data_IF_836782318779
#
_entry.id   IF_836782318779
#
_cell.length_a   1.000
_cell.length_b   1.000
_cell.length_c   1.000
_cell.angle_alpha   90.00
_cell.angle_beta   90.00
_cell.angle_gamma   90.00
#
_symmetry.space_group_name_H-M   'P 1'
#
loop_
_entity.id
_entity.type
_entity.pdbx_description
1 polymer ?
#
# COMPACT_ATOMS: atom_id res chain seq x y z
N UNK A 1 -11.99 -29.66 33.37
CA UNK A 1 -10.23 -29.98 33.61
C UNK A 1 -10.05 -30.19 31.54
N UNK A 2 -11.33 -29.90 30.67
CA UNK A 2 -10.80 -30.46 29.39
C UNK A 2 -10.09 -30.12 28.59
N UNK A 3 -10.70 -28.08 28.96
CA UNK A 3 -10.25 -27.28 28.22
C UNK A 3 -8.62 -26.85 27.73
N UNK A 4 -7.99 -27.13 29.12
CA UNK A 4 -6.87 -27.06 29.04
C UNK A 4 -5.83 -28.40 28.44
N UNK A 5 -6.40 -29.85 28.38
CA UNK A 5 -6.05 -30.85 27.34
C UNK A 5 -6.02 -30.59 26.32
N UNK A 6 -7.15 -29.80 25.68
CA UNK A 6 -7.61 -29.51 24.56
C UNK A 6 -6.42 -28.39 23.51
N UNK A 7 -6.34 -27.64 24.51
CA UNK A 7 -5.13 -26.14 24.03
C UNK A 7 -3.98 -26.88 24.06
N UNK A 8 -2.98 -28.02 25.35
CA UNK A 8 -2.21 -28.46 25.15
C UNK A 8 -2.21 -29.21 23.96
N UNK A 9 -2.79 -30.09 23.54
CA UNK A 9 -2.84 -31.17 22.32
C UNK A 9 -2.70 -30.22 21.35
N UNK A 10 -3.22 -29.25 21.04
CA UNK A 10 -3.37 -28.24 19.80
C UNK A 10 -1.81 -27.83 19.69
N UNK A 11 -1.07 -27.30 20.92
CA UNK A 11 0.33 -26.53 20.73
C UNK A 11 1.44 -27.62 20.38
N UNK A 12 0.44 -28.95 20.68
CA UNK A 12 1.61 -29.75 20.52
C UNK A 12 1.71 -30.06 19.04
N UNK A 13 0.38 -30.04 18.31
CA UNK A 13 -0.07 -30.21 16.76
C UNK A 13 1.02 -29.52 15.77
N UNK A 14 1.20 -28.19 16.42
CA UNK A 14 1.57 -26.96 15.89
C UNK A 14 3.21 -27.16 15.64
N UNK A 15 3.53 -27.98 16.95
CA UNK A 15 4.97 -27.77 17.14
C UNK A 15 5.27 -29.20 15.98
N UNK A 16 4.69 -30.17 15.88
CA UNK A 16 4.72 -31.20 14.76
C UNK A 16 4.43 -30.92 13.36
N UNK A 17 4.64 -29.39 12.98
CA UNK A 17 4.61 -29.25 11.82
C UNK A 17 6.31 -29.51 11.13
N UNK A 18 6.11 -30.43 10.42
CA UNK A 18 7.59 -30.05 9.70
C UNK A 18 7.45 -28.66 8.74
N UNK A 19 8.57 -27.98 9.11
CA UNK A 19 8.87 -26.63 8.80
C UNK A 19 9.35 -27.16 6.53
N UNK A 20 8.01 -26.88 6.25
CA UNK A 20 8.25 -26.81 4.71
C UNK A 20 9.35 -25.68 3.77
N UNK A 21 10.27 -26.34 3.04
CA UNK A 21 11.52 -25.61 2.50
C UNK A 21 10.58 -24.23 1.75
N UNK A 22 9.71 -24.06 1.89
CA UNK A 22 9.15 -22.97 1.55
C UNK A 22 8.34 -21.81 2.51
N UNK A 23 8.35 -21.96 3.93
CA UNK A 23 8.58 -21.71 5.10
C UNK A 23 9.78 -20.95 5.18
N UNK A 24 10.57 -21.89 4.86
CA UNK A 24 12.22 -21.46 5.27
C UNK A 24 12.42 -20.11 4.56
N UNK A 25 12.61 -20.39 3.36
CA UNK A 25 12.15 -19.67 2.17
C UNK A 25 11.53 -18.03 2.26
N UNK A 26 11.12 -18.18 3.21
CA UNK A 26 9.93 -17.08 3.12
C UNK A 26 10.23 -16.38 4.05
N UNK A 27 10.51 -17.18 5.25
CA UNK A 27 10.59 -16.34 6.37
C UNK A 27 12.24 -16.00 6.55
N UNK A 28 13.54 -15.88 5.44
CA UNK A 28 14.58 -15.82 5.50
C UNK A 28 14.60 -14.35 5.04
N UNK A 29 13.19 -14.52 4.00
CA UNK A 29 13.34 -13.22 2.74
C UNK A 29 12.61 -11.98 3.79
N UNK A 30 11.94 -12.66 4.71
CA UNK A 30 11.23 -11.73 5.40
C UNK A 30 11.82 -11.29 6.54
N UNK A 31 12.65 -11.76 6.84
CA UNK A 31 13.73 -11.07 7.92
C UNK A 31 14.99 -10.82 7.42
N UNK A 32 15.30 -10.98 6.19
CA UNK A 32 16.41 -9.89 5.21
C UNK A 32 15.50 -8.78 4.77
N UNK A 33 13.90 -8.61 4.38
CA UNK A 33 13.49 -7.50 4.63
C UNK A 33 13.40 -6.36 5.25
N UNK A 34 13.66 -6.95 6.64
CA UNK A 34 13.69 -6.20 8.13
C UNK A 34 14.78 -5.52 8.29
N UNK A 35 16.27 -6.02 7.20
CA UNK A 35 17.37 -5.23 7.77
C UNK A 35 17.71 -4.04 6.48
N UNK A 36 17.90 -2.84 6.92
CA UNK A 36 18.38 -1.60 6.87
C UNK A 36 19.07 -2.31 4.96
N UNK A 37 19.62 -3.22 4.65
CA UNK A 37 20.06 -3.24 3.44
C UNK A 37 19.34 -4.08 2.53
N UNK A 38 18.02 -3.97 2.37
CA UNK A 38 16.74 -4.24 1.28
C UNK A 38 16.28 -3.15 1.04
N UNK A 39 15.83 -2.35 0.28
CA UNK A 39 15.09 -1.36 -0.23
C UNK A 39 13.47 -1.71 -0.21
N UNK A 40 12.68 -1.00 -0.20
CA UNK A 40 11.27 -1.14 -0.18
C UNK A 40 11.24 -1.62 -1.80
N UNK A 41 11.64 -1.32 -3.00
CA UNK A 41 11.61 -2.02 -4.19
C UNK A 41 12.08 -3.66 -4.20
N UNK A 42 13.34 -3.23 -3.88
CA UNK A 42 14.40 -4.79 -3.87
C UNK A 42 13.08 -5.83 -3.01
N UNK A 43 12.36 -5.51 -2.02
CA UNK A 43 11.79 -6.40 -0.92
C UNK A 43 10.37 -6.65 -1.83
N UNK A 44 9.83 -5.31 -2.70
CA UNK A 44 8.90 -6.32 -3.71
C UNK A 44 8.63 -6.82 -4.23
N UNK A 45 10.28 -6.86 -5.40
CA UNK A 45 10.17 -7.66 -6.02
C UNK A 45 10.94 -8.90 -5.48
N UNK A 46 11.88 -9.24 -4.74
CA UNK A 46 12.06 -10.24 -4.17
C UNK A 46 10.45 -11.27 -3.79
N UNK A 47 9.46 -10.46 -3.25
CA UNK A 47 8.60 -10.95 -2.88
C UNK A 47 7.46 -11.54 -4.05
N UNK A 48 6.96 -10.85 -5.43
CA UNK A 48 6.95 -10.73 -6.64
C UNK A 48 7.51 -12.33 -6.95
N UNK A 49 8.80 -12.39 -7.15
CA UNK A 49 9.58 -13.89 -7.63
C UNK A 49 9.72 -14.77 -6.39
N UNK A 50 9.21 -14.59 -5.60
CA UNK A 50 8.68 -15.74 -4.17
C UNK A 50 7.46 -16.33 -4.51
N UNK A 51 6.55 -15.34 -4.83
CA UNK A 51 5.21 -15.59 -5.26
C UNK A 51 4.86 -16.55 -6.41
N UNK A 52 5.83 -16.04 -7.58
CA UNK A 52 6.13 -16.63 -8.70
C UNK A 52 6.13 -18.35 -8.80
N UNK A 53 7.60 -18.17 -7.90
CA UNK A 53 8.33 -19.51 -8.60
C UNK A 53 8.22 -20.73 -7.01
N UNK A 54 7.77 -19.96 -5.87
CA UNK A 54 7.94 -20.97 -4.99
C UNK A 54 6.44 -20.55 -4.08
N UNK A 55 5.38 -19.66 -4.52
CA UNK A 55 4.30 -19.98 -3.65
C UNK A 55 4.22 -19.66 -2.50
N UNK A 56 3.21 -18.67 -2.00
CA UNK A 56 3.00 -18.10 -0.74
C UNK A 56 2.52 -19.17 0.47
N UNK A 57 3.81 -19.89 1.38
CA UNK A 57 3.25 -20.41 2.03
C UNK A 57 2.30 -20.34 3.27
N UNK A 58 1.82 -19.39 3.68
CA UNK A 58 0.96 -18.49 4.31
C UNK A 58 0.02 -17.79 4.29
N UNK A 59 -0.63 -17.95 2.84
CA UNK A 59 -2.30 -17.43 2.14
C UNK A 59 -3.07 -17.52 3.05
N UNK A 60 -3.75 -18.27 4.16
CA UNK A 60 -4.52 -17.84 5.29
C UNK A 60 -4.47 -16.96 6.24
N UNK A 61 -3.35 -16.81 6.77
CA UNK A 61 -2.76 -15.48 7.73
C UNK A 61 -2.10 -13.83 6.47
N UNK A 62 -1.95 -14.37 5.34
CA UNK A 62 -1.64 -13.19 4.55
C UNK A 62 -2.19 -12.06 4.67
N UNK A 63 -3.42 -11.93 3.95
CA UNK A 63 -4.22 -11.05 4.34
C UNK A 63 -4.59 -9.91 5.47
N UNK A 64 -4.40 -10.82 6.80
CA UNK A 64 -4.52 -10.18 8.14
C UNK A 64 -3.11 -9.56 8.61
N UNK A 65 -2.34 -10.14 8.29
CA UNK A 65 -0.65 -10.33 8.65
C UNK A 65 0.06 -8.47 7.70
N UNK A 66 -0.74 -8.49 6.45
CA UNK A 66 -0.52 -7.02 5.33
C UNK A 66 -1.28 -6.24 6.39
N UNK A 67 -2.93 -6.06 6.69
CA UNK A 67 -3.18 -5.54 7.25
C UNK A 67 -2.47 -4.81 8.26
N UNK A 68 -2.40 -5.74 9.55
CA UNK A 68 -1.52 -5.21 10.67
C UNK A 68 0.24 -4.79 10.69
N UNK A 69 0.69 -5.18 9.66
CA UNK A 69 2.23 -4.62 9.09
C UNK A 69 2.06 -3.45 8.56
N UNK A 70 1.26 -3.19 7.93
CA UNK A 70 0.74 -1.52 7.62
C UNK A 70 0.85 -1.00 8.34
N UNK A 71 -0.14 -0.87 9.07
CA UNK A 71 -0.38 -0.38 10.43
C UNK A 71 0.60 0.28 11.10
N UNK A 72 1.30 -1.27 11.59
CA UNK A 72 2.28 -0.69 12.32
C UNK A 72 3.26 0.53 11.52
N UNK A 73 3.50 -0.09 10.62
CA UNK A 73 4.80 1.20 9.73
C UNK A 73 3.91 2.26 9.66
N UNK A 74 3.11 2.58 9.35
CA UNK A 74 2.04 3.64 9.18
C UNK A 74 2.19 4.98 10.56
N UNK A 75 2.10 3.86 11.85
CA UNK A 75 2.01 4.78 12.86
C UNK A 75 3.35 4.85 13.38
N UNK A 76 4.30 4.01 13.33
CA UNK A 76 5.84 4.19 13.00
C UNK A 76 5.98 5.47 12.71
N UNK A 77 5.71 5.59 11.49
CA UNK A 77 6.30 6.88 10.14
C UNK A 77 5.59 7.66 10.98
N UNK A 78 4.55 7.58 11.82
CA UNK A 78 3.27 8.99 12.07
C UNK A 78 4.51 9.82 13.32
N UNK A 79 5.00 8.74 14.11
CA UNK A 79 5.67 9.18 15.36
C UNK A 79 7.16 9.71 15.10
N UNK A 80 7.62 9.66 13.76
CA UNK A 80 8.69 10.38 13.53
C UNK A 80 8.70 11.33 12.72
N UNK A 81 7.40 12.28 13.06
CA UNK A 81 7.10 13.38 11.85
C UNK A 81 6.63 14.67 12.89
N UNK A 82 7.22 15.49 12.30
CA UNK A 82 6.65 17.04 13.05
C UNK A 82 4.87 17.52 12.88
N UNK A 83 4.41 17.64 14.03
CA UNK A 83 2.93 17.31 13.81
C UNK A 83 2.52 19.38 13.35
N UNK A 84 3.46 19.81 13.31
CA UNK A 84 2.90 21.18 12.78
C UNK A 84 3.39 21.70 11.49
N UNK A 85 4.57 20.61 11.02
CA UNK A 85 4.80 20.26 9.72
C UNK A 85 3.41 19.62 8.80
N UNK A 86 3.14 19.02 9.30
CA UNK A 86 1.65 17.83 8.87
C UNK A 86 0.13 18.78 8.91
N UNK A 87 0.11 19.64 10.36
CA UNK A 87 -0.86 20.80 9.65
C UNK A 87 -0.79 21.59 8.69
N UNK A 88 0.43 22.07 8.58
CA UNK A 88 0.24 23.51 7.60
C UNK A 88 0.52 22.88 6.37
N UNK A 89 0.99 21.79 5.59
CA UNK A 89 1.01 20.92 4.67
C UNK A 89 -0.05 20.40 4.31
N UNK A 90 -1.05 19.68 5.38
CA UNK A 90 -2.56 19.45 5.26
C UNK A 90 -3.12 20.77 4.73
N UNK A 91 -3.78 21.45 5.22
CA UNK A 91 -4.31 22.77 4.93
C UNK A 91 -3.81 23.02 3.44
N UNK A 92 -2.50 23.12 2.99
CA UNK A 92 -2.25 23.50 1.38
C UNK A 92 -2.69 22.16 0.59
N UNK A 93 -3.01 21.07 1.08
CA UNK A 93 -3.12 19.78 -0.27
C UNK A 93 -4.40 19.91 -0.41
N UNK A 94 -5.09 19.97 0.64
CA UNK A 94 -6.62 19.91 0.91
C UNK A 94 -7.12 19.52 -0.99
N UNK A 95 -7.19 20.94 -1.70
CA UNK A 95 -8.33 20.85 -2.73
C UNK A 95 -7.91 20.52 -3.65
N UNK A 96 -6.14 20.19 -3.75
CA UNK A 96 -5.41 19.23 -4.74
C UNK A 96 -5.78 17.82 -4.50
N UNK A 97 -6.02 17.53 -3.27
CA UNK A 97 -6.33 16.02 -2.97
C UNK A 97 -7.79 15.87 -3.52
N UNK A 98 -8.92 16.40 -3.42
CA UNK A 98 -10.30 16.50 -3.78
C UNK A 98 -9.93 16.60 -5.04
N UNK A 99 -9.59 17.33 -5.95
CA UNK A 99 -9.33 17.54 -6.98
C UNK A 99 -8.84 16.08 -8.00
N UNK A 100 -7.89 15.54 -7.12
CA UNK A 100 -6.92 14.41 -7.93
C UNK A 100 -7.95 13.30 -7.32
N UNK A 101 -8.42 12.98 -6.51
CA UNK A 101 -9.10 12.32 -6.31
C UNK A 101 -10.47 11.71 -7.37
N UNK A 102 -11.28 13.34 -7.61
CA UNK A 102 -12.25 12.83 -8.23
C UNK A 102 -12.13 13.05 -9.50
N UNK A 103 -10.93 13.44 -9.75
CA UNK A 103 -10.42 13.54 -11.50
C UNK A 103 -9.89 12.33 -11.94
N UNK A 104 -9.01 11.13 -10.51
CA UNK A 104 -8.48 10.02 -11.00
C UNK A 104 -9.57 8.99 -10.89
N UNK A 105 -10.93 9.16 -10.18
CA UNK A 105 -11.99 8.12 -10.16
C UNK A 105 -12.67 9.08 -11.44
N UNK A 106 -12.63 9.77 -12.54
CA UNK A 106 -13.39 9.87 -13.74
C UNK A 106 -12.84 9.31 -14.64
N UNK A 107 -11.44 9.65 -14.89
CA UNK A 107 -10.92 8.97 -15.66
C UNK A 107 -10.92 7.39 -15.06
N UNK A 108 -10.67 7.06 -14.34
CA UNK A 108 -10.67 5.21 -14.04
C UNK A 108 -12.41 5.26 -14.44
N UNK A 109 -13.05 5.47 -14.63
CA UNK A 109 -14.30 5.36 -14.81
C UNK A 109 -14.52 5.42 -16.22
N UNK A 110 -14.09 6.47 -17.28
CA UNK A 110 -13.85 6.80 -18.35
C UNK A 110 -13.18 5.32 -19.10
N UNK A 111 -11.71 5.53 -18.67
CA UNK A 111 -10.57 4.38 -19.20
C UNK A 111 -11.56 2.86 -18.98
N UNK A 112 -12.23 2.79 -17.44
CA UNK A 112 -12.89 1.22 -17.36
C UNK A 112 -14.06 1.32 -18.46
N UNK A 113 -14.63 2.02 -18.66
CA UNK A 113 -16.25 1.99 -20.24
C UNK A 113 -15.38 1.67 -21.23
N UNK A 114 -13.70 2.21 -21.71
CA UNK A 114 -13.57 2.13 -22.54
C UNK A 114 -12.61 0.90 -23.25
N UNK A 115 -12.41 0.19 -22.23
CA UNK A 115 -11.20 -0.80 -21.73
C UNK A 115 -12.68 -2.50 -22.05
N UNK A 116 -13.54 -1.90 -21.67
CA UNK A 116 -14.68 -3.01 -21.23
C UNK A 116 -14.41 -3.94 -20.09
N UNK A 117 -14.07 -3.12 -18.98
CA UNK A 117 -13.60 -3.67 -17.54
C UNK A 117 -14.86 -3.71 -17.07
N UNK A 118 -15.08 -4.96 -15.95
CA UNK A 118 -16.38 -5.04 -15.44
C UNK A 118 -16.22 -3.88 -14.27
N UNK A 119 -17.67 -3.17 -14.04
CA UNK A 119 -17.89 -1.85 -13.24
C UNK A 119 -17.62 -2.42 -11.97
N UNK A 120 -17.27 -3.04 -11.11
CA UNK A 120 -16.68 -3.30 -9.80
C UNK A 120 -15.34 -3.04 -10.14
N UNK A 121 -14.75 -4.06 -10.89
CA UNK A 121 -13.26 -3.93 -11.27
C UNK A 121 -12.63 -2.71 -11.30
N UNK A 122 -13.48 -2.30 -12.53
CA UNK A 122 -12.87 -0.81 -12.71
C UNK A 122 -12.70 0.32 -11.66
N UNK A 123 -13.94 0.03 -11.08
CA UNK A 123 -14.19 0.35 -9.98
C UNK A 123 -13.34 0.81 -8.70
N UNK A 124 -12.46 -0.76 -8.16
CA UNK A 124 -11.69 -1.04 -6.84
C UNK A 124 -10.57 -0.54 -7.17
N UNK A 125 -10.07 -0.47 -8.73
CA UNK A 125 -8.55 -0.01 -9.56
C UNK A 125 -8.66 1.46 -9.02
N UNK A 126 -9.65 2.28 -9.69
CA UNK A 126 -9.96 3.38 -9.52
C UNK A 126 -9.55 4.04 -8.18
N UNK A 127 -10.57 3.49 -6.81
CA UNK A 127 -10.37 3.75 -5.86
C UNK A 127 -9.10 3.68 -4.90
N UNK A 128 -8.38 2.31 -5.54
CA UNK A 128 -7.40 2.13 -5.00
C UNK A 128 -6.39 2.96 -5.78
N UNK A 129 -6.42 3.70 -7.08
CA UNK A 129 -5.16 4.23 -7.70
C UNK A 129 -5.30 5.66 -6.79
N UNK A 130 -6.74 6.47 -6.60
CA UNK A 130 -7.13 7.56 -6.09
C UNK A 130 -6.33 7.93 -4.69
N UNK A 131 -6.40 6.65 -3.46
CA UNK A 131 -6.58 7.32 -2.63
C UNK A 131 -5.19 6.59 -1.99
N UNK A 132 -5.08 5.19 -1.42
CA UNK A 132 -3.87 4.57 -0.92
C UNK A 132 -3.91 3.25 -1.05
N UNK A 133 -4.02 3.10 -2.36
CA UNK A 133 -3.50 1.81 -2.83
C UNK A 133 -4.43 0.24 -2.32
N UNK A 134 -4.21 -0.52 -1.92
CA UNK A 134 -4.57 -2.08 -1.39
C UNK A 134 -5.52 -1.46 -0.26
N UNK A 135 -5.32 -0.66 0.85
CA UNK A 135 -5.92 -0.28 1.98
C UNK A 135 -7.26 0.23 1.83
N UNK A 136 -7.46 1.34 0.58
CA UNK A 136 -8.40 1.87 -0.14
C UNK A 136 -9.50 0.36 -0.65
N UNK A 137 -9.15 -0.34 -1.56
CA UNK A 137 -9.81 -1.58 -1.76
C UNK A 137 -10.68 -2.26 -0.84
N UNK A 138 -9.32 -2.82 0.01
CA UNK A 138 -9.90 -3.44 1.42
C UNK A 138 -10.89 -2.94 2.12
N UNK A 139 -11.32 -1.77 2.15
CA UNK A 139 -12.32 -0.99 3.08
C UNK A 139 -13.41 -0.87 1.66
N UNK A 140 -13.06 -0.78 1.12
CA UNK A 140 -14.56 -0.25 -0.20
C UNK A 140 -15.20 -2.23 -0.76
N UNK A 141 -14.42 -3.07 -0.67
CA UNK A 141 -14.98 -4.21 -1.19
C UNK A 141 -16.17 -4.48 -0.31
N UNK A 142 -16.47 -4.61 0.73
CA UNK A 142 -17.49 -5.00 1.21
C UNK A 142 -18.95 -4.38 0.82
N UNK A 143 -18.38 -3.07 0.66
CA UNK A 143 -19.79 -2.01 0.46
C UNK A 143 -20.24 -2.54 -0.66
N UNK A 144 -19.24 -2.79 -1.81
CA UNK A 144 -19.89 -3.02 -2.99
C UNK A 144 -19.93 -4.31 -3.66
N UNK A 145 -19.77 -5.07 -2.64
CA UNK A 145 -19.88 -6.60 -2.39
C UNK A 145 -19.35 -7.11 -3.51
N UNK A 146 -17.60 -6.63 -4.06
CA UNK A 146 -16.99 -7.54 -4.88
C UNK A 146 -17.02 -8.50 -4.12
N UNK A 147 -16.01 -9.72 -4.90
CA UNK A 147 -16.12 -11.02 -5.22
C UNK A 147 -14.36 -10.93 -5.04
N UNK A 148 -13.85 -12.08 -4.42
CA UNK A 148 -12.22 -12.47 -3.79
C UNK A 148 -11.80 -12.32 -5.31
N UNK A 149 -12.32 -12.71 -6.44
CA UNK A 149 -11.71 -12.42 -7.74
C UNK A 149 -11.63 -11.12 -8.19
N UNK A 150 -12.24 -10.37 -8.29
CA UNK A 150 -12.24 -8.88 -8.59
C UNK A 150 -11.41 -7.73 -7.73
N UNK A 151 -11.63 -8.16 -6.56
CA UNK A 151 -10.36 -8.08 -5.07
C UNK A 151 -8.86 -8.06 -5.51
N UNK A 152 -8.64 -9.68 -5.61
CA UNK A 152 -7.60 -9.81 -6.41
C UNK A 152 -7.19 -9.63 -7.51
N UNK A 153 -7.75 -9.12 -8.78
CA UNK A 153 -7.50 -8.57 -9.78
C UNK A 153 -7.14 -7.20 -9.98
N UNK A 154 -7.88 -6.34 -8.83
CA UNK A 154 -7.30 -4.92 -8.37
C UNK A 154 -6.36 -4.87 -7.70
N UNK A 155 -6.01 -5.29 -6.87
CA UNK A 155 -4.90 -5.68 -6.26
C UNK A 155 -3.38 -5.96 -6.75
N UNK A 156 -3.70 -6.75 -7.53
CA UNK A 156 -2.53 -7.19 -8.50
C UNK A 156 -2.19 -6.26 -9.67
N UNK A 157 -3.23 -5.36 -9.89
CA UNK A 157 -2.87 -4.50 -11.28
C UNK A 157 -2.67 -3.33 -10.70
N UNK A 158 -2.96 -2.72 -9.34
CA UNK A 158 -2.73 -1.61 -8.92
C UNK A 158 -0.86 -2.02 -7.92
N UNK A 159 -0.36 -3.20 -7.51
CA UNK A 159 1.05 -3.34 -7.10
C UNK A 159 1.58 -3.77 -8.56
N UNK A 160 1.44 -3.95 -9.47
CA UNK A 160 2.28 -4.17 -10.63
C UNK A 160 2.48 -2.55 -11.10
N UNK A 161 1.44 -1.95 -11.19
CA UNK A 161 1.48 -0.28 -11.80
C UNK A 161 2.45 0.42 -11.16
N UNK A 162 2.11 0.25 -9.84
CA UNK A 162 3.03 0.82 -8.44
C UNK A 162 4.48 0.19 -8.70
N UNK A 163 5.00 -1.00 -8.83
CA UNK A 163 5.81 -1.74 -8.94
C UNK A 163 6.52 -1.00 -10.64
N UNK A 164 6.02 -0.84 -11.06
CA UNK A 164 6.37 -0.22 -12.97
C UNK A 164 7.01 1.35 -12.21
N UNK A 165 6.05 1.65 -11.77
CA UNK A 165 5.97 3.38 -11.06
C UNK A 165 7.16 3.41 -10.22
N UNK A 166 7.22 2.85 -9.78
CA UNK A 166 8.62 3.08 -8.28
C UNK A 166 9.83 3.33 -9.76
N UNK A 167 10.15 2.10 -10.51
CA UNK A 167 11.55 1.97 -11.70
C UNK A 167 11.41 2.93 -12.68
N UNK A 168 10.35 3.81 -13.24
CA UNK A 168 9.86 4.72 -13.98
C UNK A 168 10.03 5.42 -13.29
N UNK A 169 9.51 6.50 -12.35
CA UNK A 169 9.61 7.27 -11.51
C UNK A 169 10.89 7.95 -11.45
N UNK A 170 11.91 7.23 -10.47
CA UNK A 170 13.28 7.56 -10.56
C UNK A 170 14.64 7.99 -12.08
N UNK A 171 13.83 6.73 -12.49
CA UNK A 171 15.01 7.02 -14.31
C UNK A 171 14.26 8.56 -14.80
N UNK A 172 13.03 8.82 -15.03
CA UNK A 172 12.40 10.41 -15.13
C UNK A 172 12.95 11.39 -14.28
N UNK A 173 13.05 11.66 -12.85
CA UNK A 173 13.53 12.24 -12.20
C UNK A 173 15.20 12.62 -12.76
N UNK A 174 15.96 11.42 -12.50
CA UNK A 174 17.26 11.56 -13.02
C UNK A 174 17.24 12.52 -14.69
N UNK A 175 16.58 11.90 -15.04
CA UNK A 175 16.24 12.49 -16.87
C UNK A 175 15.73 13.96 -16.98
N UNK A 176 15.12 14.10 -16.13
CA UNK A 176 14.75 15.35 -16.25
C UNK A 176 15.51 16.17 -14.99
N UNK A 177 17.08 15.95 -14.33
CA UNK A 177 17.64 16.81 -13.68
C UNK A 177 16.80 17.60 -12.62
N UNK A 178 16.08 16.67 -12.13
CA UNK A 178 15.07 17.06 -10.76
C UNK A 178 16.39 17.05 -9.23
N UNK A 179 16.03 18.05 -8.62
CA UNK A 179 16.46 18.15 -7.39
C UNK A 179 15.46 16.89 -6.57
N UNK A 180 16.37 16.66 -5.38
CA UNK A 180 15.55 15.68 -4.45
C UNK A 180 14.36 15.70 -3.77
N UNK A 181 14.24 17.57 -3.70
CA UNK A 181 13.05 18.07 -3.09
C UNK A 181 11.65 18.51 -4.22
N UNK A 182 12.02 18.74 -5.87
CA UNK A 182 11.23 18.72 -6.60
C UNK A 182 10.78 17.15 -6.80
N UNK A 183 11.90 15.99 -6.98
CA UNK A 183 11.14 14.43 -6.61
C UNK A 183 10.62 14.50 -5.65
N UNK A 184 11.36 14.66 -4.28
CA UNK A 184 9.99 14.28 -3.46
C UNK A 184 8.85 14.65 -3.61
N UNK A 185 8.59 15.46 -3.43
CA UNK A 185 7.54 16.23 -3.70
C UNK A 185 6.34 15.84 -4.93
N UNK A 186 7.01 15.40 -5.87
CA UNK A 186 6.72 14.79 -7.58
C UNK A 186 5.92 13.59 -7.15
N UNK A 187 6.62 12.77 -6.62
CA UNK A 187 6.39 11.05 -6.00
C UNK A 187 5.09 11.51 -4.86
N UNK A 188 5.83 12.16 -4.06
CA UNK A 188 4.25 12.44 -3.29
C UNK A 188 3.12 12.39 -3.50
N UNK A 189 2.96 13.43 -5.03
CA UNK A 189 1.31 14.03 -5.10
C UNK A 189 1.06 13.08 -6.06
N UNK A 190 2.01 11.89 -7.47
CA UNK A 190 1.66 11.05 -8.44
C UNK A 190 1.55 9.40 -7.83
N UNK A 191 2.00 9.47 -6.70
CA UNK A 191 2.15 8.01 -6.38
C UNK A 191 1.02 8.00 -5.14
N UNK A 192 0.06 7.35 -5.19
CA UNK A 192 -0.83 7.53 -4.14
C UNK A 192 -0.80 6.90 -2.90
N UNK A 193 0.15 5.09 -3.52
CA UNK A 193 0.36 4.37 -2.21
C UNK A 193 1.77 4.45 -1.44
N UNK A 194 1.56 5.04 -0.22
CA UNK A 194 2.80 5.18 0.88
C UNK A 194 4.18 4.68 0.57
N UNK A 195 3.76 3.13 0.96
CA UNK A 195 5.39 2.13 0.90
C UNK A 195 5.85 2.41 -0.76
N UNK A 196 5.06 3.06 -1.94
CA UNK A 196 5.74 2.65 -2.98
C UNK A 196 6.44 4.06 -2.93
N UNK A 197 5.76 4.93 -2.53
CA UNK A 197 6.34 7.31 -2.47
C UNK A 197 8.00 6.81 -2.16
N UNK A 198 7.22 5.95 -0.35
CA UNK A 198 8.86 5.61 0.30
C UNK A 198 10.02 4.65 -1.09
N UNK A 199 9.53 3.78 -1.19
CA UNK A 199 10.50 2.95 -2.09
C UNK A 199 10.87 4.02 -2.94
N UNK A 200 10.34 4.47 -4.24
CA UNK A 200 10.94 5.44 -5.26
C UNK A 200 11.74 6.61 -4.51
N UNK A 201 10.97 7.19 -3.76
CA UNK A 201 12.36 8.37 -3.07
C UNK A 201 13.55 7.86 -2.26
N UNK A 202 13.27 6.76 -1.74
CA UNK A 202 15.07 6.58 -0.89
C UNK A 202 15.84 5.66 -2.00
N UNK A 203 15.03 6.13 -3.46
CA UNK A 203 16.09 5.45 -4.46
C UNK A 203 16.85 6.63 -4.84
N UNK A 204 16.16 7.93 -4.45
CA UNK A 204 16.53 9.10 -5.18
C UNK A 204 17.61 9.87 -4.10
N UNK A 205 17.31 9.86 -2.83
CA UNK A 205 18.31 10.63 -2.05
C UNK A 205 17.43 10.43 -0.72
N UNK A 206 18.12 10.68 0.44
CA UNK A 206 17.50 11.28 1.61
C UNK A 206 16.66 12.62 1.90
N UNK A 207 16.84 13.53 0.64
CA UNK A 207 15.92 14.60 1.29
C UNK A 207 14.81 14.21 0.55
N UNK A 208 15.13 13.44 -0.58
CA UNK A 208 13.54 13.27 -1.47
C UNK A 208 12.56 12.11 -0.64
N UNK A 209 13.67 11.36 0.04
CA UNK A 209 12.89 10.64 1.19
C UNK A 209 11.84 11.17 1.96
N UNK A 210 12.60 11.96 2.41
CA UNK A 210 11.92 13.00 3.90
C UNK A 210 10.94 13.86 3.60
N UNK A 211 11.25 14.99 2.39
CA UNK A 211 10.19 15.73 1.64
C UNK A 211 9.07 14.24 1.35
N UNK A 212 9.28 13.68 0.59
CA UNK A 212 7.86 12.38 0.16
C UNK A 212 7.36 12.06 1.19
N UNK A 213 8.00 11.46 2.50
CA UNK A 213 7.11 11.13 3.41
C UNK A 213 6.45 11.97 3.99
N UNK A 214 6.71 12.95 4.39
CA UNK A 214 6.71 14.19 5.02
C UNK A 214 5.08 14.50 4.58
N UNK A 215 5.03 14.93 2.82
CA UNK A 215 3.95 15.08 2.23
C UNK A 215 2.60 14.39 2.42
N UNK A 216 3.23 13.22 2.42
CA UNK A 216 2.12 11.64 1.92
C UNK A 216 1.47 11.29 2.97
N UNK A 217 2.33 11.31 4.41
CA UNK A 217 1.60 10.89 6.25
C UNK A 217 0.98 12.45 5.86
N UNK A 218 1.31 13.67 5.57
CA UNK A 218 0.29 15.03 6.24
C UNK A 218 -0.62 14.91 5.58
N UNK A 219 -0.75 14.09 4.01
CA UNK A 219 -1.83 13.83 3.73
C UNK A 219 -3.17 12.97 3.66
N UNK A 220 -1.95 12.04 4.54
CA UNK A 220 -2.68 10.69 4.84
C UNK A 220 -3.54 11.00 6.29
N UNK A 221 -3.43 12.06 6.93
CA UNK A 221 -3.73 12.54 8.31
C UNK A 221 -5.49 13.10 7.78
N UNK A 222 -5.64 13.38 6.33
CA UNK A 222 -7.10 13.94 6.10
C UNK A 222 -8.05 12.65 5.38
N UNK A 223 -7.61 11.31 5.71
CA UNK A 223 -8.17 9.98 5.57
C UNK A 223 -9.51 9.84 6.99
N UNK A 224 -8.81 10.47 7.61
CA UNK A 224 -9.53 10.47 9.13
C UNK A 224 -10.84 11.56 8.84
N UNK A 225 -10.93 12.61 9.09
CA UNK A 225 -12.07 13.55 8.85
C UNK A 225 -13.06 13.37 7.36
N UNK A 226 -12.39 12.43 6.14
CA UNK A 226 -13.00 12.67 4.88
C UNK A 226 -13.89 11.38 5.08
N UNK A 227 -13.22 10.33 5.47
CA UNK A 227 -14.19 9.00 6.43
C UNK A 227 -14.59 9.10 7.08
N UNK A 228 -14.87 9.96 8.39
CA UNK A 228 -16.06 10.72 8.90
C UNK A 228 -17.21 11.22 8.46
N UNK A 229 -16.35 12.01 7.37
CA UNK A 229 -17.63 12.64 6.18
C UNK A 229 -18.43 12.07 5.64
N UNK A 230 -17.62 11.02 4.74
CA UNK A 230 -18.26 10.00 4.08
C UNK A 230 -19.27 9.10 4.48
N UNK A 231 -19.01 8.58 5.75
CA UNK A 231 -19.77 7.73 7.01
C UNK A 231 -21.28 8.52 7.10
N UNK A 232 -21.19 10.17 7.34
CA UNK A 232 -22.03 10.77 7.40
C UNK A 232 -23.12 11.16 6.03
N UNK A 233 -22.78 11.09 4.59
CA UNK A 233 -23.07 11.69 3.66
C UNK A 233 -23.72 10.37 2.90
N UNK A 234 -23.35 8.81 3.23
CA UNK A 234 -23.57 7.49 2.89
C UNK A 234 -24.29 7.05 3.69
N UNK A 235 -24.91 7.66 5.29
CA UNK A 235 -25.68 7.00 5.80
C UNK A 235 -27.14 7.81 5.56
N UNK A 236 -27.76 7.78 4.50
CA UNK A 236 -28.77 8.50 3.59
C UNK A 236 -29.06 7.20 2.42
#
# INVERSE_FOLDING_TARGET
MDKKINTAIRYKQLLNHKVSVREIIFILLFVLCLTPFVSAPLALLLGIIVAQWIGHPFLAVNHRATQILLQISVVGLGFGMNIDTAIQTGKQGFVLTVISILGTLSLGYLLGRLLKLEKVTAYLISVGTAICGGSAIAAVSPTIKANEKQVSVALATIFVLNAIALFVFAVVGHLLDLSQTQFGLWCAVAIQDTSSVVGAASKYGNEALQVATTVKLTTALWIIPIACLSAVAFKT
#
